data_IF_730212542562
#
_entry.id   IF_730212542562
#
_cell.length_a   1.000
_cell.length_b   1.000
_cell.length_c   1.000
_cell.angle_alpha   90.00
_cell.angle_beta   90.00
_cell.angle_gamma   90.00
#
_symmetry.space_group_name_H-M   'P 1'
#
loop_
_entity.id
_entity.type
_entity.pdbx_description
1 polymer ?
#
# COMPACT_ATOMS: atom_id res chain seq x y z
N UNK A 1 -10.04 19.54 6.53
CA UNK A 1 -10.14 18.24 4.90
C UNK A 1 -9.47 18.12 4.52
N UNK A 2 -9.12 16.94 4.53
CA UNK A 2 -7.39 16.25 3.81
C UNK A 2 -8.17 16.20 2.03
N UNK A 3 -7.03 16.47 1.15
CA UNK A 3 -7.48 16.18 -0.26
C UNK A 3 -7.28 14.94 -0.21
N UNK A 4 -8.42 14.04 -0.88
CA UNK A 4 -8.25 12.65 -0.86
C UNK A 4 -7.11 12.24 -2.31
N UNK A 5 -5.49 12.16 -1.74
CA UNK A 5 -5.19 11.32 -2.86
C UNK A 5 -5.87 10.78 -3.85
N UNK A 6 -6.20 11.07 -4.88
CA UNK A 6 -6.35 10.59 -6.37
C UNK A 6 -5.21 9.32 -6.64
N UNK A 7 -4.40 8.86 -5.82
CA UNK A 7 -3.00 8.15 -6.29
C UNK A 7 -4.13 6.75 -6.22
N UNK A 8 -4.12 6.58 -7.41
CA UNK A 8 -5.28 5.42 -8.19
C UNK A 8 -3.72 4.34 -7.90
N UNK A 9 -5.03 3.17 -6.99
CA UNK A 9 -3.74 1.82 -6.43
C UNK A 9 -2.92 1.22 -7.62
N UNK A 10 -1.62 0.89 -7.49
CA UNK A 10 -0.99 0.56 -8.46
C UNK A 10 -1.59 -1.14 -8.79
N UNK A 11 -1.30 -1.77 -9.63
CA UNK A 11 -1.38 -2.82 -9.79
C UNK A 11 -1.26 -4.02 -9.11
N UNK A 12 -0.42 -4.16 -8.61
CA UNK A 12 0.19 -4.48 -7.50
C UNK A 12 -0.94 -4.47 -6.23
N UNK A 13 -1.06 -3.59 -5.90
CA UNK A 13 -2.10 -3.12 -4.67
C UNK A 13 -3.54 -3.60 -5.22
N UNK A 14 -3.86 -3.49 -6.32
CA UNK A 14 -4.95 -4.19 -6.59
C UNK A 14 -5.14 -5.61 -6.72
N UNK A 15 -4.49 -6.08 -7.27
CA UNK A 15 -3.82 -7.85 -7.05
C UNK A 15 -4.37 -8.30 -5.42
N UNK A 16 -3.19 -7.32 -4.89
CA UNK A 16 -3.09 -7.82 -3.44
C UNK A 16 -4.96 -7.76 -2.73
N UNK A 17 -5.49 -6.98 -3.30
CA UNK A 17 -6.76 -6.54 -2.89
C UNK A 17 -8.05 -7.50 -3.26
N UNK A 18 -7.57 -7.68 -4.84
CA UNK A 18 -8.46 -8.73 -5.25
C UNK A 18 -8.30 -10.31 -4.19
N UNK A 19 -6.78 -10.65 -4.21
CA UNK A 19 -6.75 -11.81 -3.80
C UNK A 19 -6.83 -12.25 -2.66
N UNK A 20 -7.00 -10.71 -1.66
CA UNK A 20 -7.83 -11.18 -0.37
C UNK A 20 -9.28 -11.15 -0.08
N UNK A 21 -9.64 -10.30 -0.99
CA UNK A 21 -11.32 -10.46 -1.04
C UNK A 21 -11.81 -11.91 -1.69
N UNK A 22 -10.83 -11.74 -2.92
CA UNK A 22 -10.93 -13.24 -2.99
C UNK A 22 -11.34 -14.26 -1.92
N UNK A 23 -10.44 -14.48 -1.53
CA UNK A 23 -10.23 -15.21 -0.16
C UNK A 23 -11.33 -15.08 0.83
N UNK A 24 -11.39 -14.16 1.38
CA UNK A 24 -12.37 -13.48 2.22
C UNK A 24 -13.81 -14.07 1.87
N UNK A 25 -14.07 -13.90 0.41
CA UNK A 25 -15.21 -14.49 0.15
C UNK A 25 -15.91 -15.72 0.25
N UNK A 26 -14.76 -16.42 0.01
CA UNK A 26 -14.23 -18.00 -0.22
C UNK A 26 -14.45 -18.54 0.88
N UNK A 27 -14.06 -17.81 2.28
CA UNK A 27 -13.84 -18.50 3.75
C UNK A 27 -15.38 -18.18 4.68
N UNK A 28 -15.96 -17.08 3.74
CA UNK A 28 -17.41 -16.42 4.39
C UNK A 28 -18.54 -17.59 3.86
N UNK A 29 -18.05 -17.76 2.35
CA UNK A 29 -19.22 -18.83 1.49
C UNK A 29 -19.24 -19.74 2.17
N UNK A 30 -17.92 -21.06 2.55
CA UNK A 30 -17.40 -22.22 3.38
C UNK A 30 -18.42 -22.13 4.70
N UNK A 31 -18.20 -20.84 5.35
CA UNK A 31 -18.39 -20.84 6.91
C UNK A 31 -20.26 -20.96 6.67
N UNK A 32 -20.80 -20.37 6.21
CA UNK A 32 -22.66 -20.01 5.58
C UNK A 32 -23.20 -21.58 5.06
N UNK A 33 -21.63 -21.82 4.20
CA UNK A 33 -22.46 -23.30 3.93
C UNK A 33 -22.24 -24.53 5.25
N UNK A 34 -21.47 -24.46 5.78
CA UNK A 34 -21.10 -25.42 7.18
C UNK A 34 -22.29 -25.03 8.45
N UNK A 35 -22.83 -23.82 8.25
CA UNK A 35 -23.56 -23.59 9.16
C UNK A 35 -25.16 -23.98 8.24
N UNK A 36 -25.23 -24.24 7.16
CA UNK A 36 -26.59 -24.45 6.01
C UNK A 36 -26.28 -26.27 6.55
N UNK A 37 -25.43 -26.91 6.20
CA UNK A 37 -24.99 -28.37 6.35
C UNK A 37 -25.74 -28.72 8.07
N UNK A 38 -25.01 -28.18 8.72
CA UNK A 38 -25.06 -28.55 10.38
C UNK A 38 -26.86 -28.13 10.19
N UNK A 39 -27.59 -26.79 9.64
CA UNK A 39 -29.03 -26.93 10.08
C UNK A 39 -29.89 -27.77 9.66
N UNK A 40 -29.83 -27.91 7.81
CA UNK A 40 -30.52 -28.85 7.67
C UNK A 40 -29.91 -30.26 7.23
N UNK A 41 -28.60 -31.06 8.49
CA UNK A 41 -28.39 -32.31 8.14
C UNK A 41 -28.19 -32.65 6.80
N UNK A 42 -27.94 -31.62 5.96
CA UNK A 42 -27.27 -32.13 4.39
C UNK A 42 -25.64 -32.34 4.14
N UNK A 43 -25.78 -33.68 3.86
CA UNK A 43 -24.06 -33.80 3.42
C UNK A 43 -23.72 -33.28 2.18
N UNK A 44 -24.24 -32.62 1.54
CA UNK A 44 -24.35 -31.95 0.10
C UNK A 44 -24.01 -30.81 0.10
N UNK A 45 -24.06 -29.86 1.40
CA UNK A 45 -23.38 -28.58 2.07
C UNK A 45 -22.09 -28.85 2.56
N UNK A 46 -22.25 -29.66 3.25
CA UNK A 46 -21.05 -29.94 3.96
C UNK A 46 -19.86 -30.50 3.16
N UNK A 47 -20.14 -30.99 1.75
CA UNK A 47 -18.64 -31.07 1.01
C UNK A 47 -18.71 -30.23 0.07
N UNK A 48 -19.34 -29.29 -0.05
CA UNK A 48 -19.42 -28.26 -0.68
C UNK A 48 -19.04 -27.01 -0.05
N UNK A 49 -19.00 -27.29 1.30
CA UNK A 49 -18.06 -26.22 1.94
C UNK A 49 -16.59 -26.88 1.85
N UNK A 50 -16.58 -28.16 2.12
CA UNK A 50 -15.24 -28.72 2.23
C UNK A 50 -14.15 -28.42 1.19
N UNK A 51 -15.05 -28.42 -0.38
CA UNK A 51 -14.29 -27.91 -1.47
C UNK A 51 -14.12 -26.56 -1.52
N UNK A 52 -15.33 -25.78 -0.91
CA UNK A 52 -14.80 -23.92 -1.56
C UNK A 52 -13.82 -23.64 -0.15
N UNK A 53 -13.33 -24.30 0.89
CA UNK A 53 -12.83 -24.52 1.73
C UNK A 53 -10.91 -25.41 0.95
N UNK A 54 -11.03 -25.84 0.26
CA UNK A 54 -10.01 -26.47 0.02
C UNK A 54 -9.52 -25.70 -1.14
N UNK A 55 -10.61 -24.90 -2.11
CA UNK A 55 -9.57 -24.41 -3.20
C UNK A 55 -9.20 -22.84 -2.82
N UNK A 56 -9.31 -22.12 -1.19
CA UNK A 56 -9.45 -21.17 -0.64
C UNK A 56 -7.41 -21.83 -0.25
N UNK A 57 -7.60 -23.24 0.19
CA UNK A 57 -5.93 -23.58 0.53
C UNK A 57 -5.32 -23.74 -0.46
N UNK A 58 -5.88 -24.33 -1.33
CA UNK A 58 -5.04 -24.56 -2.78
C UNK A 58 -4.74 -23.24 -3.20
N UNK A 59 -5.69 -21.99 -3.65
CA UNK A 59 -4.93 -21.10 -4.28
C UNK A 59 -4.07 -20.17 -3.43
N UNK A 60 -4.06 -20.63 -1.91
CA UNK A 60 -3.00 -19.97 -0.92
C UNK A 60 -1.63 -20.70 -1.35
N UNK A 61 -1.47 -22.31 -1.15
CA UNK A 61 -0.43 -22.92 -1.34
C UNK A 61 0.10 -22.51 -3.04
N UNK A 62 -0.43 -22.43 -4.09
CA UNK A 62 -0.06 -21.77 -5.44
C UNK A 62 0.33 -20.31 -5.43
N UNK A 63 0.21 -19.28 -4.95
CA UNK A 63 0.50 -17.83 -4.20
C UNK A 63 1.76 -18.20 -3.66
N UNK A 64 1.77 -18.92 -2.72
CA UNK A 64 2.80 -18.65 -1.90
C UNK A 64 4.15 -19.56 -2.12
N UNK A 65 3.75 -20.49 -3.51
CA UNK A 65 5.09 -21.62 -4.30
C UNK A 65 4.87 -20.46 -5.44
N UNK A 66 4.70 -19.70 -6.18
CA UNK A 66 4.78 -18.11 -6.72
C UNK A 66 5.65 -16.83 -6.40
N UNK A 67 5.97 -17.12 -5.31
CA UNK A 67 6.45 -15.91 -4.56
C UNK A 67 5.95 -14.62 -4.65
N UNK A 68 4.91 -14.92 -5.09
CA UNK A 68 4.03 -13.48 -5.03
C UNK A 68 3.13 -13.05 -3.46
N UNK A 69 3.33 -14.38 -2.71
CA UNK A 69 2.57 -14.02 -1.44
C UNK A 69 3.55 -13.09 -0.87
N UNK A 70 4.60 -13.17 -0.68
CA UNK A 70 5.90 -12.00 -0.27
C UNK A 70 5.26 -10.55 -1.01
N UNK A 71 5.54 -10.78 -2.13
CA UNK A 71 5.69 -9.35 -2.99
C UNK A 71 3.80 -9.08 -2.33
N UNK A 72 3.07 -9.86 -2.22
CA UNK A 72 1.26 -9.20 -1.38
C UNK A 72 1.39 -8.54 0.12
N UNK A 73 2.47 -9.26 0.54
CA UNK A 73 2.70 -9.38 2.17
C UNK A 73 3.86 -7.73 2.58
N UNK A 74 4.24 -7.24 1.30
CA UNK A 74 5.14 -6.82 1.29
C UNK A 74 4.70 -5.26 1.09
N UNK A 75 3.42 -5.27 -0.45
CA UNK A 75 2.60 -4.27 -0.54
C UNK A 75 1.66 -3.82 0.35
N UNK A 76 1.09 -5.03 1.13
CA UNK A 76 0.12 -5.16 2.41
C UNK A 76 0.67 -4.09 3.62
N UNK A 77 2.08 -4.66 3.91
CA UNK A 77 3.14 -3.84 4.63
C UNK A 77 3.01 -2.34 4.63
N UNK A 78 3.49 -1.71 3.29
CA UNK A 78 3.79 -0.65 2.86
C UNK A 78 1.85 0.12 2.71
N UNK A 79 1.34 -0.54 2.42
CA UNK A 79 -0.42 -0.03 2.52
C UNK A 79 -0.83 0.46 4.15
N UNK A 80 -0.10 -0.54 4.74
CA UNK A 80 -0.47 -0.51 6.62
C UNK A 80 0.26 0.56 7.23
N UNK A 81 1.88 0.78 6.96
CA UNK A 81 2.78 1.19 7.74
C UNK A 81 2.48 2.83 7.04
N UNK A 82 1.91 3.13 5.64
CA UNK A 82 1.92 4.57 5.37
C UNK A 82 3.20 5.00 4.45
N UNK A 83 4.32 3.93 4.45
CA UNK A 83 4.97 4.14 3.64
C UNK A 83 5.23 3.85 2.30
N UNK A 84 4.60 4.66 1.74
CA UNK A 84 4.42 4.29 0.06
C UNK A 84 5.86 4.27 -0.21
N UNK A 85 6.31 3.57 -1.01
CA UNK A 85 7.96 2.92 -1.43
C UNK A 85 8.85 4.22 -2.45
N UNK A 86 8.27 5.32 -2.00
CA UNK A 86 9.05 6.60 -2.60
C UNK A 86 10.04 6.28 -1.89
N UNK A 87 11.18 6.16 -1.70
CA UNK A 87 13.03 5.89 -1.13
C UNK A 87 12.15 7.46 -0.24
N UNK A 88 12.90 7.24 0.96
CA UNK A 88 12.85 8.42 1.96
C UNK A 88 14.03 9.16 1.71
N UNK A 89 13.69 10.12 0.18
CA UNK A 89 14.40 11.23 0.09
C UNK A 89 14.56 11.95 1.24
N UNK A 90 15.16 11.96 2.34
CA UNK A 90 15.70 12.20 3.11
C UNK A 90 15.56 14.06 3.18
N UNK A 91 15.29 14.88 4.03
CA UNK A 91 15.65 16.18 4.25
C UNK A 91 16.95 17.12 3.30
N UNK A 92 17.87 16.44 3.34
CA UNK A 92 19.22 16.48 2.33
C UNK A 92 18.95 16.73 1.15
N UNK A 93 18.44 15.79 0.42
CA UNK A 93 17.82 15.56 -0.44
C UNK A 93 16.64 16.21 -1.56
N UNK A 94 15.75 16.56 -0.15
CA UNK A 94 14.57 17.43 -1.03
C UNK A 94 15.30 18.72 -0.88
N UNK A 95 16.36 19.71 0.20
CA UNK A 95 16.96 20.60 0.12
C UNK A 95 17.75 20.70 -0.75
N UNK A 96 18.63 19.76 -1.59
CA UNK A 96 19.73 19.65 -2.58
C UNK A 96 18.46 19.88 -3.72
N UNK A 97 17.82 19.01 -3.97
CA UNK A 97 16.79 19.19 -5.26
C UNK A 97 16.09 21.35 -5.29
N UNK A 98 16.04 21.32 -4.36
CA UNK A 98 15.46 23.02 -4.07
C UNK A 98 16.22 23.72 -4.61
N UNK A 99 17.70 24.12 -4.36
CA UNK A 99 18.81 24.33 -4.73
C UNK A 99 19.08 24.12 -6.17
N UNK A 100 18.83 22.73 -6.90
CA UNK A 100 19.20 22.87 -8.41
C UNK A 100 17.89 23.45 -9.17
N UNK A 101 16.74 23.41 -8.34
CA UNK A 101 15.89 24.50 -8.84
C UNK A 101 16.25 25.69 -9.04
N UNK A 102 16.43 26.24 -7.70
CA UNK A 102 16.85 27.73 -7.59
C UNK A 102 18.05 28.27 -8.21
N UNK A 103 19.14 27.46 -8.53
CA UNK A 103 20.14 27.70 -9.48
C UNK A 103 19.77 27.83 -11.14
N UNK A 104 18.47 27.47 -11.56
CA UNK A 104 17.84 27.83 -12.89
C UNK A 104 16.99 29.00 -12.80
N UNK A 105 17.25 29.95 -11.93
CA UNK A 105 16.46 30.94 -11.56
C UNK A 105 16.91 31.82 -12.79
N UNK A 106 15.47 32.34 -13.46
CA UNK A 106 15.67 33.39 -14.73
C UNK A 106 16.58 32.86 -15.94
N UNK A 107 16.14 31.47 -16.21
CA UNK A 107 16.58 30.34 -17.45
C UNK A 107 15.41 30.51 -17.79
N UNK A 108 15.25 30.13 -18.58
CA UNK A 108 13.44 29.51 -19.67
C UNK A 108 13.47 27.90 -19.16
N UNK A 109 14.17 27.36 -18.41
CA UNK A 109 14.03 26.46 -17.89
C UNK A 109 13.73 26.40 -16.02
N UNK A 110 13.34 27.24 -15.71
CA UNK A 110 12.93 27.34 -14.18
C UNK A 110 11.20 27.61 -14.39
N UNK A 111 10.62 26.29 -13.73
CA UNK A 111 9.35 26.23 -12.81
C UNK A 111 9.23 26.84 -11.50
N UNK A 112 8.27 27.97 -11.63
CA UNK A 112 8.07 28.64 -10.77
C UNK A 112 7.18 27.59 -9.35
N UNK A 113 6.56 26.75 -10.19
CA UNK A 113 5.56 25.73 -9.77
C UNK A 113 6.32 24.10 -8.53
N UNK A 114 7.46 24.03 -9.62
CA UNK A 114 7.82 23.09 -9.24
C UNK A 114 8.79 23.35 -7.93
N UNK A 115 8.99 24.48 -7.52
CA UNK A 115 9.61 25.00 -6.39
C UNK A 115 8.59 25.54 -5.13
N UNK A 116 7.70 25.92 -5.11
CA UNK A 116 6.30 25.78 -4.83
C UNK A 116 5.69 24.49 -4.12
N UNK A 117 5.46 23.26 -4.74
CA UNK A 117 5.69 21.96 -4.80
C UNK A 117 6.81 21.46 -3.77
N UNK A 118 8.25 21.69 -4.04
CA UNK A 118 9.13 21.35 -3.19
C UNK A 118 8.76 21.64 -1.72
N UNK A 119 8.76 23.22 -1.63
CA UNK A 119 8.65 24.06 -0.41
C UNK A 119 7.29 23.01 0.58
N UNK A 120 6.25 22.66 -0.26
CA UNK A 120 5.33 21.97 0.39
C UNK A 120 5.95 20.63 1.05
N UNK A 121 6.61 20.06 0.26
CA UNK A 121 6.85 18.60 0.71
C UNK A 121 8.10 18.44 1.64
N UNK A 122 8.95 19.48 1.66
CA UNK A 122 9.60 19.86 2.80
C UNK A 122 8.85 20.43 4.46
N UNK A 123 7.37 20.88 4.10
CA UNK A 123 7.01 21.31 5.06
C UNK A 123 6.04 20.44 5.39
N UNK A 124 5.67 19.74 4.68
CA UNK A 124 5.07 18.16 5.05
C UNK A 124 6.12 17.21 6.18
N UNK A 125 7.27 17.42 5.23
CA UNK A 125 8.41 16.33 5.86
C UNK A 125 8.82 16.76 7.34
N UNK A 126 8.91 17.74 7.52
CA UNK A 126 9.67 18.37 9.08
C UNK A 126 8.56 18.12 9.53
N UNK A 127 7.06 19.02 9.61
CA UNK A 127 6.19 18.18 10.39
C UNK A 127 5.39 16.62 10.94
N UNK A 128 6.09 15.67 9.32
CA UNK A 128 5.53 14.49 10.14
C UNK A 128 7.56 13.51 10.71
N UNK A 129 8.40 14.70 10.82
CA UNK A 129 9.54 14.54 11.26
C UNK A 129 9.91 15.05 11.98
N UNK A 130 9.62 15.35 13.57
CA UNK A 130 10.36 16.47 14.46
C UNK A 130 11.86 16.29 14.40
N UNK A 131 12.40 15.45 14.61
CA UNK A 131 13.52 14.88 14.85
C UNK A 131 14.70 15.45 13.86
N UNK A 132 14.29 15.77 12.71
CA UNK A 132 15.43 15.62 11.11
C UNK A 132 15.76 17.22 11.78
N UNK A 133 15.26 18.15 12.23
CA UNK A 133 15.05 19.29 12.30
C UNK A 133 16.39 19.65 13.44
N UNK A 134 16.52 18.93 14.75
CA UNK A 134 17.79 19.31 15.43
C UNK A 134 19.12 19.38 15.04
N UNK A 135 19.19 18.40 13.76
CA UNK A 135 20.55 18.76 13.20
C UNK A 135 20.76 20.01 12.84
N UNK A 136 19.87 21.14 12.41
CA UNK A 136 19.99 22.16 12.12
C UNK A 136 20.06 23.47 13.40
N UNK A 137 19.79 22.99 14.42
CA UNK A 137 19.82 23.93 15.62
C UNK A 137 21.11 24.19 16.31
N UNK A 138 22.17 23.26 15.85
CA UNK A 138 23.42 22.70 16.49
C UNK A 138 24.14 23.19 16.00
N UNK A 139 24.19 24.35 15.29
CA UNK A 139 25.51 25.85 15.20
C UNK A 139 25.24 27.45 15.02
#
# INVERSE_FOLDING_TARGET
MRPRDNRFNTPAEMLVRLVFASRFIFFCVSLVLSLFAFHHGSPIYALKALVFFAAMIASHVWLKRGNKLAECERALEAMFSGETSDDEEGLEALLSRREALEEKRGTPGFDPWAVQALRREISDYVKTHPESTRRFDGR
#
